data_IF_514950195908
#
_entry.id   IF_514950195908
#
_cell.length_a   1.000
_cell.length_b   1.000
_cell.length_c   1.000
_cell.angle_alpha   90.00
_cell.angle_beta   90.00
_cell.angle_gamma   90.00
#
_symmetry.space_group_name_H-M   'P 1'
#
loop_
_entity.id
_entity.type
_entity.pdbx_description
1 polymer ?
#
# COMPACT_ATOMS: atom_id res chain seq x y z
N UNK A 1 38.49 -30.22 -28.64
CA UNK A 1 38.23 -28.81 -28.02
C UNK A 1 37.85 -29.29 -26.39
N UNK A 2 39.08 -29.03 -25.56
CA UNK A 2 38.81 -29.10 -24.28
C UNK A 2 37.79 -28.04 -23.80
N UNK A 3 36.66 -28.45 -23.12
CA UNK A 3 36.22 -27.84 -22.29
C UNK A 3 36.65 -27.74 -20.99
N UNK A 4 36.60 -26.75 -20.35
CA UNK A 4 37.54 -25.96 -19.00
C UNK A 4 36.41 -26.56 -17.69
N UNK A 5 36.45 -27.79 -17.24
CA UNK A 5 35.94 -27.73 -16.31
C UNK A 5 36.14 -26.95 -14.19
N UNK A 6 36.45 -25.37 -15.03
CA UNK A 6 36.52 -24.96 -13.80
C UNK A 6 35.36 -24.86 -13.30
N UNK A 7 34.57 -25.37 -11.67
CA UNK A 7 33.85 -24.95 -11.26
C UNK A 7 33.28 -23.75 -10.87
N UNK A 8 34.47 -22.62 -10.93
CA UNK A 8 34.44 -21.06 -10.57
C UNK A 8 33.43 -20.99 -11.84
N UNK A 9 34.41 -21.25 -13.09
CA UNK A 9 33.25 -20.48 -14.32
C UNK A 9 31.90 -20.74 -14.49
N UNK A 10 32.12 -22.05 -14.49
CA UNK A 10 30.48 -22.78 -14.64
C UNK A 10 29.35 -21.86 -13.24
N UNK A 11 29.71 -21.75 -12.15
CA UNK A 11 28.95 -20.70 -11.32
C UNK A 11 28.60 -19.79 -11.80
N UNK A 12 29.83 -18.43 -12.09
CA UNK A 12 29.67 -17.24 -12.41
C UNK A 12 28.86 -16.85 -13.71
N UNK A 13 28.90 -18.15 -15.04
CA UNK A 13 28.21 -18.20 -16.11
C UNK A 13 26.25 -18.43 -15.34
N UNK A 14 26.27 -19.23 -14.23
CA UNK A 14 25.13 -19.29 -13.61
C UNK A 14 24.59 -18.09 -13.26
N UNK A 15 25.68 -17.37 -12.28
CA UNK A 15 24.79 -16.18 -12.01
C UNK A 15 24.43 -15.60 -12.81
N UNK A 16 24.89 -14.70 -14.03
CA UNK A 16 24.82 -13.90 -15.01
C UNK A 16 23.95 -14.44 -15.55
N UNK A 17 23.41 -15.72 -16.13
CA UNK A 17 22.16 -16.33 -16.30
C UNK A 17 21.20 -15.53 -15.44
N UNK A 18 21.40 -15.60 -14.57
CA UNK A 18 20.29 -15.72 -12.89
C UNK A 18 20.11 -14.20 -12.94
N UNK A 19 20.58 -13.57 -13.41
CA UNK A 19 20.90 -11.88 -13.49
C UNK A 19 20.08 -11.77 -14.54
N UNK A 20 20.52 -12.01 -15.49
CA UNK A 20 19.75 -11.61 -16.90
C UNK A 20 18.46 -11.90 -16.87
N UNK A 21 17.72 -13.77 -16.20
CA UNK A 21 16.68 -13.08 -16.70
C UNK A 21 15.95 -12.82 -15.42
N UNK A 22 16.36 -12.23 -14.14
CA UNK A 22 15.70 -11.59 -13.28
C UNK A 22 15.31 -9.92 -13.73
N UNK A 23 16.42 -9.60 -14.78
CA UNK A 23 16.33 -8.09 -15.41
C UNK A 23 15.13 -8.11 -16.15
N UNK A 24 15.22 -9.38 -17.49
CA UNK A 24 14.39 -9.69 -18.34
C UNK A 24 12.46 -9.47 -17.10
N UNK A 25 12.85 -10.70 -16.52
CA UNK A 25 11.33 -10.57 -15.78
C UNK A 25 11.08 -9.25 -14.90
N UNK A 26 11.52 -8.32 -14.40
CA UNK A 26 11.40 -7.47 -13.94
C UNK A 26 11.08 -6.28 -14.94
N UNK A 27 11.35 -6.09 -15.94
CA UNK A 27 11.23 -5.27 -17.41
C UNK A 27 9.74 -6.19 -18.05
N UNK A 28 9.20 -6.98 -17.35
CA UNK A 28 8.19 -7.73 -18.57
C UNK A 28 7.06 -7.59 -17.51
N UNK A 29 7.68 -7.81 -16.38
CA UNK A 29 6.24 -7.24 -15.30
C UNK A 29 6.24 -5.97 -14.99
N UNK A 30 6.26 -4.63 -15.82
CA UNK A 30 6.64 -3.28 -15.43
C UNK A 30 7.70 -3.11 -14.31
N UNK A 31 8.34 -3.88 -13.55
CA UNK A 31 9.17 -3.39 -12.34
C UNK A 31 10.54 -2.41 -12.59
N UNK A 32 11.01 -2.44 -13.48
CA UNK A 32 12.27 -1.60 -14.46
C UNK A 32 11.57 -0.25 -14.54
N UNK A 33 10.04 -0.09 -14.93
CA UNK A 33 9.87 1.34 -15.23
C UNK A 33 10.47 2.64 -14.10
N UNK A 34 10.92 3.33 -14.13
CA UNK A 34 10.55 3.98 -12.93
C UNK A 34 10.01 5.98 -13.34
N UNK A 35 9.65 6.39 -13.13
CA UNK A 35 8.87 7.34 -13.11
C UNK A 35 9.77 8.64 -12.24
N UNK A 36 10.02 9.62 -12.52
CA UNK A 36 10.39 10.71 -11.75
C UNK A 36 9.75 11.82 -11.20
N UNK A 37 9.67 12.28 -10.32
CA UNK A 37 9.09 13.63 -9.84
C UNK A 37 8.42 14.30 -10.58
N UNK A 38 6.68 14.17 -10.41
CA UNK A 38 6.09 14.73 -11.55
C UNK A 38 4.43 15.25 -10.98
N UNK A 39 3.80 15.80 -11.84
CA UNK A 39 2.22 15.90 -11.42
C UNK A 39 1.48 14.59 -10.41
N UNK A 40 1.82 13.56 -10.89
CA UNK A 40 1.74 12.29 -10.28
C UNK A 40 2.15 11.15 -9.31
N UNK A 41 3.34 11.94 -9.57
CA UNK A 41 4.67 11.34 -8.73
C UNK A 41 5.37 12.26 -7.68
N UNK A 42 5.48 12.06 -6.55
CA UNK A 42 5.69 13.14 -5.29
C UNK A 42 7.36 12.50 -5.71
N UNK A 43 7.91 13.43 -4.85
CA UNK A 43 9.75 12.77 -4.32
C UNK A 43 9.40 11.56 -3.43
N UNK A 44 11.12 11.52 -2.77
CA UNK A 44 11.39 10.68 -1.78
C UNK A 44 11.98 10.98 -0.45
N UNK A 45 11.35 12.40 0.06
CA UNK A 45 11.49 12.88 1.28
C UNK A 45 11.23 11.78 2.11
N UNK A 46 10.06 11.42 2.05
CA UNK A 46 9.50 10.17 3.36
C UNK A 46 9.59 8.58 2.91
N UNK A 47 10.73 8.58 2.08
CA UNK A 47 10.95 7.17 1.24
C UNK A 47 11.57 5.78 2.69
N UNK A 48 12.16 6.49 3.96
CA UNK A 48 12.86 6.23 4.72
C UNK A 48 11.89 5.56 5.28
N UNK A 49 10.29 5.58 5.49
CA UNK A 49 9.18 5.23 6.23
C UNK A 49 8.76 4.16 5.19
N UNK A 50 8.99 3.74 4.26
CA UNK A 50 8.69 2.35 3.64
C UNK A 50 9.30 2.43 2.86
N UNK A 51 10.65 2.00 2.77
CA UNK A 51 12.09 1.68 1.66
C UNK A 51 11.77 0.73 1.02
N UNK A 52 10.54 -0.62 0.92
CA UNK A 52 9.97 -0.85 -0.28
C UNK A 52 9.10 -0.48 -0.98
N UNK A 53 8.74 0.62 -1.14
CA UNK A 53 8.03 1.68 -1.75
C UNK A 53 8.48 3.13 -2.75
N UNK A 54 9.48 2.67 -3.17
CA UNK A 54 9.84 4.11 -3.88
C UNK A 54 8.59 4.57 -4.95
N UNK A 55 9.02 5.88 -4.43
CA UNK A 55 7.80 6.82 -5.73
C UNK A 55 8.63 6.31 -6.58
N UNK A 56 7.71 6.52 -7.94
CA UNK A 56 7.73 6.11 -9.11
C UNK A 56 8.13 4.77 -9.80
N UNK A 57 8.24 3.67 -9.00
CA UNK A 57 8.09 2.50 -8.64
C UNK A 57 6.62 1.77 -8.65
N UNK A 58 7.00 0.69 -9.70
CA UNK A 58 5.64 -0.73 -9.56
C UNK A 58 5.38 -0.60 -7.92
N UNK A 59 3.81 -0.71 -7.63
CA UNK A 59 4.00 -1.14 -5.71
C UNK A 59 4.09 -2.57 -5.97
N UNK A 60 5.09 -3.36 -5.00
CA UNK A 60 5.64 -4.35 -5.15
C UNK A 60 5.09 -4.87 -3.72
N UNK A 61 3.88 -5.69 -3.23
CA UNK A 61 3.59 -5.97 -1.85
C UNK A 61 3.76 -7.58 -1.64
N UNK A 62 3.31 -7.76 -0.42
CA UNK A 62 3.37 -8.95 -0.19
C UNK A 62 2.43 -9.94 0.72
N UNK A 63 2.21 -10.93 1.12
CA UNK A 63 1.18 -11.36 1.48
C UNK A 63 0.74 -11.15 3.17
N UNK A 64 -0.71 -10.78 3.20
CA UNK A 64 -1.17 -10.55 4.42
C UNK A 64 -2.39 -10.87 4.69
N UNK A 65 -2.95 -11.20 6.31
CA UNK A 65 -4.12 -11.63 6.03
C UNK A 65 -5.14 -10.80 6.13
N UNK A 66 -6.70 -10.92 5.99
CA UNK A 66 -7.76 -10.48 5.78
C UNK A 66 -8.00 -10.41 6.80
N UNK A 67 -8.54 -9.45 7.94
CA UNK A 67 -9.28 -9.66 8.96
C UNK A 67 -10.59 -9.69 8.34
N UNK A 68 -11.11 -9.44 8.01
CA UNK A 68 -12.73 -10.35 7.93
C UNK A 68 -12.85 -11.85 7.52
N UNK A 69 -11.91 -12.22 7.05
CA UNK A 69 -12.48 -13.65 6.96
C UNK A 69 -11.03 -14.76 7.20
N UNK A 70 -10.21 -13.96 7.80
CA UNK A 70 -9.02 -14.52 7.93
C UNK A 70 -8.18 -15.09 6.74
N UNK A 71 -8.49 -14.83 5.34
CA UNK A 71 -7.76 -15.24 4.74
C UNK A 71 -6.47 -15.10 4.14
N UNK A 72 -5.29 -15.72 4.24
CA UNK A 72 -4.14 -15.17 3.74
C UNK A 72 -4.05 -14.56 1.77
N UNK A 73 -3.78 -13.40 1.73
CA UNK A 73 -4.07 -12.52 0.43
C UNK A 73 -2.46 -12.32 -0.26
N UNK A 74 -2.65 -12.42 -1.40
CA UNK A 74 -1.20 -11.45 -1.59
C UNK A 74 -1.89 -9.78 -1.41
N UNK A 75 -1.46 -8.70 -1.30
CA UNK A 75 -2.25 -7.40 -0.58
C UNK A 75 -2.06 -6.35 -2.13
N UNK A 76 -1.29 -6.55 -3.06
CA UNK A 76 -1.46 -6.47 -4.53
C UNK A 76 -2.48 -6.67 -5.39
N UNK A 77 -3.16 -7.71 -4.58
CA UNK A 77 -4.06 -8.25 -5.56
C UNK A 77 -5.70 -7.89 -5.41
N UNK A 78 -5.58 -7.00 -4.21
CA UNK A 78 -6.77 -6.45 -4.39
C UNK A 78 -6.90 -5.31 -5.10
N UNK A 79 -5.34 -4.57 -5.64
CA UNK A 79 -5.65 -3.66 -6.31
C UNK A 79 -6.40 -3.81 -7.58
N UNK A 80 -7.62 -3.63 -8.28
CA UNK A 80 -8.38 -3.84 -9.42
C UNK A 80 -7.68 -2.84 -10.14
N UNK A 81 -8.15 -2.40 -11.60
CA UNK A 81 -8.00 -1.86 -12.56
C UNK A 81 -9.11 -1.33 -12.74
N UNK A 82 -9.65 -0.76 -11.93
CA UNK A 82 -11.17 0.17 -11.85
C UNK A 82 -10.73 1.64 -11.36
N UNK A 83 -9.92 2.46 -11.99
CA UNK A 83 -9.43 3.63 -12.09
C UNK A 83 -9.44 4.11 -10.67
N UNK A 84 -9.44 3.69 -9.84
CA UNK A 84 -9.23 4.62 -8.10
C UNK A 84 -7.83 4.16 -7.34
N UNK A 85 -7.48 5.58 -6.67
CA UNK A 85 -6.69 5.58 -6.34
C UNK A 85 -6.62 4.74 -4.82
N UNK A 86 -5.40 4.55 -4.38
CA UNK A 86 -5.08 3.22 -3.65
C UNK A 86 -4.53 3.82 -2.28
N UNK A 87 -4.70 3.81 -1.20
CA UNK A 87 -4.18 4.76 0.34
C UNK A 87 -4.15 3.13 1.08
N UNK A 88 -2.53 2.81 1.12
CA UNK A 88 -2.32 1.99 2.14
C UNK A 88 -1.72 2.38 3.18
N UNK A 89 -2.74 2.14 4.32
CA UNK A 89 -2.17 2.92 6.00
C UNK A 89 -1.59 1.64 6.22
N UNK A 90 -0.01 1.35 6.53
CA UNK A 90 0.40 1.02 6.90
C UNK A 90 1.00 1.28 8.69
N UNK A 91 0.28 0.77 9.49
CA UNK A 91 -0.05 1.20 11.27
C UNK A 91 1.31 1.48 11.85
N UNK A 92 1.43 1.82 12.32
CA UNK A 92 2.21 1.82 13.76
C UNK A 92 2.09 1.18 14.78
N UNK A 93 3.45 0.79 15.58
CA UNK A 93 3.10 -0.13 16.65
C UNK A 93 2.16 -0.08 17.89
N UNK A 94 1.57 1.27 17.66
CA UNK A 94 0.15 1.41 18.84
C UNK A 94 -1.12 0.54 18.52
N UNK A 95 -1.46 0.00 19.38
CA UNK A 95 -2.64 -0.74 19.36
C UNK A 95 -3.61 0.36 18.45
N UNK A 96 -4.55 -0.22 16.96
CA UNK A 96 -5.00 0.67 16.46
C UNK A 96 -6.47 1.01 17.22
N UNK A 97 -6.75 0.67 18.12
CA UNK A 97 -8.02 0.36 19.18
C UNK A 97 -7.35 2.32 19.79
N UNK A 98 -6.48 1.58 20.30
CA UNK A 98 -6.05 3.27 21.37
C UNK A 98 -6.52 4.58 20.93
N UNK A 99 -6.64 5.35 21.97
CA UNK A 99 -6.33 7.22 21.24
C UNK A 99 -5.40 7.54 20.66
N UNK A 100 -4.28 6.65 21.24
CA UNK A 100 -2.90 7.63 21.01
C UNK A 100 -1.96 6.78 19.48
N UNK A 101 -3.33 6.39 19.01
CA UNK A 101 -2.62 5.72 17.36
C UNK A 101 -2.56 6.90 16.42
N UNK A 102 -1.50 6.72 15.99
CA UNK A 102 -1.37 7.65 14.81
C UNK A 102 -1.96 7.31 13.50
N UNK A 103 -2.28 5.86 13.16
CA UNK A 103 -3.09 5.11 12.20
C UNK A 103 -4.73 5.74 12.18
N UNK A 104 -4.86 5.64 13.66
CA UNK A 104 -6.62 5.80 13.95
C UNK A 104 -6.96 7.15 13.60
N UNK A 105 -5.89 7.77 14.04
CA UNK A 105 -5.81 9.50 13.56
C UNK A 105 -5.72 10.26 12.37
N UNK A 106 -5.26 9.29 11.55
CA UNK A 106 -5.08 8.88 9.93
C UNK A 106 -6.41 8.65 9.48
N UNK A 107 -7.08 7.83 10.13
CA UNK A 107 -8.44 7.05 9.56
C UNK A 107 -9.71 8.17 10.20
N UNK A 108 -9.52 8.80 11.27
CA UNK A 108 -10.29 9.63 11.50
C UNK A 108 -9.80 10.88 10.51
N UNK A 109 -8.95 11.74 10.17
CA UNK A 109 -8.83 12.48 9.23
C UNK A 109 -9.38 12.01 7.72
N UNK A 110 -8.76 11.16 6.94
CA UNK A 110 -9.43 10.48 5.82
C UNK A 110 -11.01 10.27 6.07
N UNK A 111 -11.62 10.22 7.07
CA UNK A 111 -13.38 10.06 6.94
C UNK A 111 -13.89 11.51 7.50
N UNK A 112 -12.49 12.55 7.76
CA UNK A 112 -13.19 13.95 7.82
C UNK A 112 -14.01 14.72 6.13
N UNK A 113 -14.57 15.76 6.82
CA UNK A 113 -14.81 16.67 5.41
C UNK A 113 -13.72 17.70 5.04
N UNK A 114 -12.34 17.61 5.31
CA UNK A 114 -11.28 18.27 5.13
C UNK A 114 -10.43 17.36 4.40
N UNK A 115 -10.57 15.62 4.12
CA UNK A 115 -9.85 14.97 3.56
C UNK A 115 -9.98 15.27 2.05
N UNK A 116 -9.21 14.75 1.43
CA UNK A 116 -9.12 14.74 -0.31
C UNK A 116 -10.80 13.54 -0.43
N UNK A 117 -10.62 12.23 0.00
CA UNK A 117 -11.72 11.51 0.15
C UNK A 117 -12.96 12.07 0.04
N UNK A 118 -13.24 12.91 0.69
CA UNK A 118 -14.55 13.71 0.84
C UNK A 118 -15.16 14.63 0.28
N UNK A 119 -13.29 15.66 -0.56
CA UNK A 119 -13.68 16.72 -1.34
C UNK A 119 -13.64 16.35 -2.87
N UNK A 120 -13.36 15.24 -3.43
CA UNK A 120 -12.84 14.15 -4.50
C UNK A 120 -13.45 13.45 -4.63
N UNK A 121 -14.84 12.79 -3.93
CA UNK A 121 -16.00 11.74 -4.33
C UNK A 121 -17.21 12.95 -4.38
N UNK A 122 -17.67 12.52 -5.67
CA UNK A 122 -19.08 12.66 -5.90
C UNK A 122 -19.91 12.78 -4.94
N UNK A 123 -21.02 13.69 -4.39
CA UNK A 123 -21.71 12.91 -3.64
C UNK A 123 -22.75 12.28 -4.24
N UNK A 124 -23.26 11.32 -3.19
CA UNK A 124 -24.34 9.84 -4.07
C UNK A 124 -23.06 8.80 -4.21
N UNK A 125 -22.30 9.16 -4.67
CA UNK A 125 -21.37 8.10 -5.17
C UNK A 125 -21.21 7.33 -3.71
N UNK A 126 -20.34 5.99 -4.13
CA UNK A 126 -19.76 4.56 -3.31
C UNK A 126 -18.56 5.80 -2.43
N UNK A 127 -18.21 5.33 -1.48
CA UNK A 127 -17.24 6.11 0.17
C UNK A 127 -15.82 5.39 -1.12
N UNK A 128 -15.81 4.81 -1.47
CA UNK A 128 -14.39 4.42 -2.24
C UNK A 128 -14.40 4.63 -3.73
N UNK A 129 -15.57 5.32 -4.38
CA UNK A 129 -15.66 5.56 -5.46
C UNK A 129 -14.12 5.72 -6.27
N UNK A 130 -13.55 6.79 -5.80
CA UNK A 130 -12.29 7.49 -6.26
C UNK A 130 -11.18 7.36 -5.60
N UNK A 131 -10.90 7.19 -4.31
CA UNK A 131 -9.83 6.54 -3.05
C UNK A 131 -10.28 4.64 -2.59
N UNK A 132 -9.65 4.18 -2.48
CA UNK A 132 -9.91 2.84 -2.01
C UNK A 132 -8.45 2.56 -0.95
N UNK A 133 -9.40 2.38 0.38
CA UNK A 133 -8.20 2.91 1.36
C UNK A 133 -7.82 1.48 2.34
N UNK A 134 -6.98 0.98 2.61
CA UNK A 134 -6.47 -0.11 2.76
C UNK A 134 -5.51 -0.07 4.23
N UNK A 135 -5.86 -0.39 5.26
CA UNK A 135 -5.04 -0.40 6.68
C UNK A 135 -4.60 -1.93 6.98
N UNK A 136 -3.18 -1.81 7.06
CA UNK A 136 -2.57 -2.78 7.50
C UNK A 136 -1.81 -2.81 8.91
N UNK A 137 -2.25 -3.40 10.15
CA UNK A 137 -2.28 -3.54 11.22
C UNK A 137 -0.89 -3.97 11.52
N UNK A 138 -0.44 -3.93 12.65
CA UNK A 138 1.06 -4.94 13.16
C UNK A 138 0.41 -6.00 14.13
N UNK A 139 -0.88 -6.01 14.97
CA UNK A 139 -1.20 -7.36 15.63
C UNK A 139 -1.24 -8.11 14.85
N UNK A 140 -1.36 -9.40 15.50
CA UNK A 140 -2.31 -10.54 14.58
C UNK A 140 -3.78 -10.39 14.69
N UNK A 141 -4.05 -10.90 13.76
CA UNK A 141 -5.71 -11.32 13.38
C UNK A 141 -6.54 -12.05 14.33
N UNK A 142 -5.35 -12.68 15.09
CA UNK A 142 -6.14 -13.49 16.32
C UNK A 142 -6.62 -12.87 17.27
N UNK A 143 -5.88 -11.19 17.49
CA UNK A 143 -6.09 -10.63 18.80
C UNK A 143 -6.94 -9.29 18.63
N UNK A 144 -6.96 -9.07 17.53
CA UNK A 144 -8.00 -7.98 16.75
C UNK A 144 -9.11 -8.33 16.00
N UNK A 145 -9.99 -7.83 16.48
CA UNK A 145 -11.43 -8.09 15.76
C UNK A 145 -12.16 -7.40 14.65
N UNK A 146 -12.10 -7.90 13.86
CA UNK A 146 -12.53 -6.49 11.91
C UNK A 146 -13.55 -5.86 12.68
N UNK A 147 -14.54 -6.22 13.66
CA UNK A 147 -15.29 -5.26 14.39
C UNK A 147 -14.54 -4.01 14.95
N UNK A 148 -13.42 -4.30 15.23
CA UNK A 148 -12.88 -3.18 16.13
C UNK A 148 -12.29 -2.21 15.11
N UNK A 149 -11.73 -2.46 13.95
CA UNK A 149 -11.58 -1.70 13.28
C UNK A 149 -12.38 -0.33 12.79
N UNK A 150 -11.79 0.79 12.41
CA UNK A 150 -12.50 2.00 11.98
C UNK A 150 -13.40 1.95 10.81
N UNK A 151 -14.44 2.64 11.23
CA UNK A 151 -15.85 2.46 10.14
C UNK A 151 -15.55 3.02 9.24
N UNK A 152 -14.16 3.48 8.22
CA UNK A 152 -13.72 3.60 7.00
C UNK A 152 -13.15 2.66 6.47
N UNK A 153 -12.76 1.71 7.14
CA UNK A 153 -12.04 0.28 6.99
C UNK A 153 -13.95 -0.66 6.82
N UNK A 154 -14.64 -0.48 7.27
CA UNK A 154 -15.91 -1.09 6.80
C UNK A 154 -16.93 -0.26 6.29
N UNK A 155 -16.96 -0.07 4.73
CA UNK A 155 -17.90 1.05 3.86
C UNK A 155 -18.61 -0.07 3.29
N UNK A 156 -19.97 0.59 3.53
CA UNK A 156 -21.33 0.09 3.19
C UNK A 156 -21.53 0.61 1.34
N UNK A 157 -21.60 -0.11 0.71
CA UNK A 157 -21.13 -0.27 -0.97
C UNK A 157 -22.25 -0.45 -1.86
N UNK A 158 -23.00 0.02 -2.68
CA UNK A 158 -23.84 -0.36 -3.62
C UNK A 158 -25.28 -0.25 -3.10
N UNK A 159 -25.96 -0.48 -4.36
CA UNK A 159 -27.52 0.07 -3.97
C UNK A 159 -27.78 -1.15 -2.83
N UNK A 160 -27.33 -2.01 -2.65
CA UNK A 160 -27.82 -2.54 -1.06
C UNK A 160 -27.57 -2.60 0.24
N UNK A 161 -26.56 -1.56 0.22
CA UNK A 161 -25.78 -0.78 1.30
C UNK A 161 -24.90 -2.44 2.23
N UNK A 162 -23.92 -3.22 1.22
CA UNK A 162 -23.17 -4.36 1.71
C UNK A 162 -22.23 -3.83 2.11
N UNK A 163 -21.97 -4.21 3.64
CA UNK A 163 -20.68 -4.22 3.66
C UNK A 163 -19.27 -4.49 3.74
N UNK A 164 -18.41 -3.79 3.23
CA UNK A 164 -17.11 -4.53 2.10
C UNK A 164 -16.05 -4.84 3.77
N UNK A 165 -15.55 -6.16 3.94
CA UNK A 165 -14.82 -6.72 5.04
C UNK A 165 -13.25 -7.04 4.29
N UNK A 166 -13.22 -6.20 3.08
CA UNK A 166 -11.93 -6.28 2.70
C UNK A 166 -11.06 -4.89 2.67
N UNK A 167 -10.48 -4.62 3.66
CA UNK A 167 -9.85 -3.02 3.67
C UNK A 167 -8.88 -3.44 4.81
N UNK A 168 -9.26 -3.92 5.85
CA UNK A 168 -8.33 -4.04 7.01
C UNK A 168 -7.23 -5.45 7.26
N UNK A 169 -5.96 -5.81 6.79
CA UNK A 169 -5.14 -6.48 7.18
C UNK A 169 -4.21 -6.85 8.29
N UNK A 170 -3.97 -7.60 8.33
CA UNK A 170 -2.86 -8.18 9.54
C UNK A 170 -1.49 -8.82 9.00
N UNK A 171 -0.46 -9.03 9.83
CA UNK A 171 0.69 -9.48 8.96
C UNK A 171 0.01 -10.87 8.89
N UNK A 172 1.22 -12.15 8.20
CA UNK A 172 0.83 -13.47 8.24
C UNK A 172 1.61 -14.09 9.19
N UNK A 173 0.76 -14.87 9.86
CA UNK A 173 1.34 -15.50 11.45
C UNK A 173 2.34 -16.42 10.79
N UNK A 174 3.15 -16.77 12.10
CA UNK A 174 4.77 -17.35 11.72
C UNK A 174 5.16 -17.48 10.58
N UNK A 175 5.66 -16.40 9.54
CA UNK A 175 6.73 -16.04 9.02
C UNK A 175 7.89 -15.28 9.44
N UNK A 176 8.96 -15.45 9.32
CA UNK A 176 10.07 -15.10 9.80
C UNK A 176 10.32 -13.38 9.58
N UNK A 177 10.05 -13.58 8.35
CA UNK A 177 9.84 -11.92 8.11
C UNK A 177 7.90 -11.51 7.24
N UNK A 178 7.46 -10.13 7.83
CA UNK A 178 5.83 -10.15 7.47
C UNK A 178 6.78 -8.79 6.17
N UNK A 179 5.47 -8.52 6.12
CA UNK A 179 4.92 -7.06 4.90
C UNK A 179 5.79 -6.26 5.63
N UNK A 180 5.74 -5.54 6.65
CA UNK A 180 6.38 -4.38 7.45
C UNK A 180 8.40 -4.73 7.04
N UNK A 181 8.80 -5.72 6.89
CA UNK A 181 9.92 -6.39 7.13
C UNK A 181 10.44 -6.40 5.87
N UNK A 182 9.57 -6.78 5.15
CA UNK A 182 9.84 -7.58 3.49
C UNK A 182 9.88 -5.99 2.42
N UNK A 183 8.97 -4.86 3.01
CA UNK A 183 8.78 -3.58 2.87
C UNK A 183 9.92 -2.77 3.09
N UNK A 184 10.37 -2.85 4.24
CA UNK A 184 11.23 -1.91 5.01
C UNK A 184 10.46 -0.52 5.38
N UNK A 185 8.90 -1.19 6.30
CA UNK A 185 8.49 -0.18 6.80
C UNK A 185 8.66 0.17 8.08
N UNK A 186 8.98 1.51 8.56
CA UNK A 186 8.97 2.32 10.09
C UNK A 186 7.89 1.29 10.73
N UNK A 187 8.37 0.68 11.59
CA UNK A 187 7.07 -0.39 12.45
C UNK A 187 6.66 0.68 13.56
N UNK A 188 7.82 2.09 14.05
CA UNK A 188 7.78 2.31 15.12
C UNK A 188 6.65 3.80 14.45
N UNK A 189 7.11 4.70 13.69
CA UNK A 189 6.11 5.29 12.76
C UNK A 189 5.29 5.34 12.10
N UNK A 190 4.97 3.98 11.00
CA UNK A 190 3.98 3.78 10.19
C UNK A 190 4.42 4.07 9.00
N UNK A 191 3.47 4.52 8.05
CA UNK A 191 3.92 5.13 6.54
C UNK A 191 2.13 4.96 6.15
N UNK A 192 1.97 6.14 5.04
CA UNK A 192 1.15 6.06 4.44
C UNK A 192 1.60 6.16 3.11
N UNK A 193 1.02 4.50 2.28
CA UNK A 193 1.84 4.87 0.60
C UNK A 193 0.92 4.74 0.02
N UNK A 194 0.56 5.99 -1.03
CA UNK A 194 -0.43 6.35 -1.91
C UNK A 194 -0.05 5.95 -3.54
N UNK A 195 -0.60 4.74 -4.04
CA UNK A 195 -0.26 3.96 -5.27
C UNK A 195 -1.60 4.60 -6.45
N UNK A 196 -1.11 4.93 -7.60
CA UNK A 196 -1.92 5.53 -8.76
C UNK A 196 -2.91 3.90 -9.20
N UNK A 197 -3.66 4.64 -9.92
CA UNK A 197 -4.82 3.41 -10.71
C UNK A 197 -4.01 2.53 -11.60
N UNK A 198 -2.45 2.80 -12.18
CA UNK A 198 -2.27 2.12 -12.64
C UNK A 198 -0.65 1.15 -12.35
N UNK A 199 -1.07 1.30 -10.52
CA UNK A 199 -0.37 0.51 -9.92
C UNK A 199 1.35 1.14 -9.39
N UNK A 200 1.47 2.31 -9.90
CA UNK A 200 2.61 2.79 -9.61
C UNK A 200 2.17 3.69 -8.43
N UNK A 201 3.67 3.50 -7.38
CA UNK A 201 3.69 4.40 -6.15
C UNK A 201 3.94 6.08 -6.47
N UNK A 202 2.82 6.69 -6.28
CA UNK A 202 3.26 7.88 -5.99
C UNK A 202 3.49 8.96 -4.60
N UNK A 203 3.39 8.29 -3.67
CA UNK A 203 3.58 9.10 -2.91
C UNK A 203 3.95 8.16 -1.46
N UNK A 204 4.64 8.62 -0.46
CA UNK A 204 4.96 7.91 1.10
C UNK A 204 5.46 8.94 1.56
N UNK A 205 4.04 8.76 2.90
CA UNK A 205 3.83 9.57 3.48
C UNK A 205 3.58 9.24 4.80
N UNK A 206 4.17 10.38 6.36
CA UNK A 206 3.74 10.05 8.09
C UNK A 206 2.69 9.62 7.88
N UNK A 207 2.30 9.30 8.72
CA UNK A 207 0.72 8.68 8.95
C UNK A 207 -0.15 10.30 9.53
N UNK A 208 0.53 11.17 9.45
CA UNK A 208 0.34 12.74 10.36
C UNK A 208 0.57 13.95 8.85
N UNK A 209 0.82 13.17 7.62
CA UNK A 209 1.16 13.87 6.57
C UNK A 209 -0.07 14.54 5.92
N UNK A 210 -1.08 15.17 6.72
CA UNK A 210 -2.29 15.40 6.25
C UNK A 210 -2.32 16.16 5.37
N UNK A 211 -1.34 17.47 5.71
CA UNK A 211 -1.71 18.80 4.99
C UNK A 211 -1.10 18.80 3.36
N UNK A 212 0.19 17.20 3.03
CA UNK A 212 0.83 16.89 2.56
C UNK A 212 0.25 15.88 1.36
N UNK A 213 -1.24 15.21 1.79
CA UNK A 213 -2.00 14.38 1.11
C UNK A 213 -3.03 15.23 0.64
N UNK A 214 -3.33 16.63 1.21
CA UNK A 214 -4.07 17.71 0.72
C UNK A 214 -3.64 18.21 -0.66
N UNK A 215 -2.75 18.56 -0.39
CA UNK A 215 -1.97 19.53 -1.38
C UNK A 215 -1.56 18.62 -2.47
N UNK A 216 -1.23 17.34 -2.68
CA UNK A 216 -0.71 16.47 -3.61
C UNK A 216 -1.71 16.05 -4.41
N UNK A 217 -3.43 16.28 -4.08
CA UNK A 217 -4.27 15.75 -4.87
C UNK A 217 -5.08 16.68 -5.56
N UNK A 218 -4.78 17.88 -4.33
CA UNK A 218 -5.44 19.12 -4.95
C UNK A 218 -4.67 19.83 -6.32
N UNK A 219 -3.36 19.15 -6.53
CA UNK A 219 -2.80 20.26 -7.78
C UNK A 219 -3.55 19.61 -9.11
N UNK A 220 -3.95 18.24 -9.19
CA UNK A 220 -4.91 18.07 -10.36
C UNK A 220 -6.30 17.39 -10.26
N UNK A 221 -6.50 17.38 -9.06
CA UNK A 221 -8.12 16.66 -8.58
C UNK A 221 -9.11 17.76 -8.86
N UNK A 222 -10.20 18.13 -9.35
CA UNK A 222 -10.83 19.17 -8.86
C UNK A 222 -12.33 18.85 -8.16
N UNK A 223 -12.85 19.81 -6.88
CA UNK A 223 -13.72 19.21 -6.21
C UNK A 223 -15.11 19.56 -7.74
N UNK A 224 -15.94 17.97 -7.01
CA UNK A 224 -17.55 18.53 -7.74
C UNK A 224 -18.46 19.00 -6.34
N UNK A 225 -19.09 20.17 -7.05
CA UNK A 225 -20.19 20.52 -6.38
C UNK A 225 -21.24 19.59 -6.16
#
# INVERSE_FOLDING_TARGET
AQGSDDPEAAMKGLAEVQRQFVTNSEFTAGFATHYTPALLTGDDRHLHLATGFPPGRRFHSAEVVRLGDAKQVHLGHVHRADGRWRLYAFADMVDPRSPGSRFNALMDYLASDASPIRRFTPQGADPDAIFDVHGIIQQSHLEVDWADMHALLKPHKGPLGLQDYQKAHAPVPGTDRDIFDLRGIDRGAGALVVVRPDQYVSLVLPLDGFDELDHFFSRFMVELD
#
